data_IF_512324694890
#
_entry.id   IF_512324694890
#
_cell.length_a   1.000
_cell.length_b   1.000
_cell.length_c   1.000
_cell.angle_alpha   90.00
_cell.angle_beta   90.00
_cell.angle_gamma   90.00
#
_symmetry.space_group_name_H-M   'P 1'
#
loop_
_entity.id
_entity.type
_entity.pdbx_description
1 polymer ?
#
# COMPACT_ATOMS: atom_id res chain seq x y z
N UNK A 1 19.57 -0.41 -22.91
CA UNK A 1 19.72 -1.08 -21.33
C UNK A 1 19.42 -2.47 -21.07
N UNK A 2 20.53 -2.82 -19.99
CA UNK A 2 20.56 -3.67 -19.71
C UNK A 2 19.21 -4.06 -18.57
N UNK A 3 19.38 -5.71 -18.56
CA UNK A 3 17.76 -5.70 -17.25
C UNK A 3 18.09 -5.56 -16.39
N UNK A 4 19.18 -5.38 -16.17
CA UNK A 4 19.49 -4.46 -14.48
C UNK A 4 19.27 -3.19 -13.68
N UNK A 5 18.68 -2.34 -15.14
CA UNK A 5 17.93 -1.34 -14.35
C UNK A 5 16.73 -0.77 -14.25
N UNK A 6 16.39 -1.80 -14.82
CA UNK A 6 14.49 -1.87 -14.94
C UNK A 6 13.78 -1.82 -13.61
N UNK A 7 12.79 -0.48 -13.13
CA UNK A 7 11.80 -0.91 -12.10
C UNK A 7 10.79 -1.89 -12.37
N UNK A 8 10.46 -2.15 -10.89
CA UNK A 8 9.26 -3.31 -11.32
C UNK A 8 8.01 -3.29 -11.34
N UNK A 9 7.77 -1.75 -11.52
CA UNK A 9 6.31 -1.50 -12.27
C UNK A 9 6.21 -1.19 -14.29
N UNK A 10 7.73 -1.49 -14.84
CA UNK A 10 8.06 -1.34 -15.54
C UNK A 10 7.93 -2.07 -16.84
N UNK A 11 6.97 -2.82 -16.73
CA UNK A 11 6.41 -4.23 -17.25
C UNK A 11 5.76 -3.81 -18.39
N UNK A 12 5.66 -2.75 -19.42
CA UNK A 12 5.46 -2.59 -20.85
C UNK A 12 6.50 -3.39 -21.82
N UNK A 13 5.54 -4.37 -22.65
CA UNK A 13 6.53 -5.16 -23.76
C UNK A 13 7.07 -6.19 -23.29
N UNK A 14 6.66 -6.82 -22.17
CA UNK A 14 6.54 -7.87 -21.64
C UNK A 14 5.84 -8.94 -22.04
N UNK A 15 5.82 -10.12 -22.03
CA UNK A 15 4.81 -10.93 -21.71
C UNK A 15 3.75 -11.06 -21.11
N UNK A 16 2.54 -11.13 -21.09
CA UNK A 16 1.91 -11.11 -20.19
C UNK A 16 0.85 -12.49 -19.80
N UNK A 17 1.09 -13.13 -21.08
CA UNK A 17 -0.16 -14.40 -21.22
C UNK A 17 -1.56 -13.97 -21.25
N UNK A 18 -2.43 -14.97 -20.91
CA UNK A 18 -3.90 -14.48 -21.07
C UNK A 18 -4.26 -13.87 -19.51
N UNK A 19 -5.28 -12.43 -19.50
CA UNK A 19 -5.80 -11.89 -18.67
C UNK A 19 -6.97 -12.88 -18.58
N UNK A 20 -7.44 -12.29 -16.81
CA UNK A 20 -8.45 -12.88 -16.47
C UNK A 20 -9.54 -11.49 -16.70
N UNK A 21 -11.10 -11.35 -16.92
CA UNK A 21 -11.03 -10.43 -17.38
C UNK A 21 -12.91 -10.27 -16.11
N UNK A 22 -13.18 -11.41 -14.81
CA UNK A 22 -13.60 -11.40 -14.44
C UNK A 22 -13.64 -9.77 -13.18
N UNK A 23 -14.57 -9.36 -13.17
CA UNK A 23 -14.37 -8.25 -12.26
C UNK A 23 -14.81 -8.35 -10.59
N UNK A 24 -13.77 -7.76 -10.48
CA UNK A 24 -13.68 -7.83 -8.55
C UNK A 24 -14.79 -6.89 -8.19
N UNK A 25 -15.20 -7.58 -6.74
CA UNK A 25 -15.96 -6.39 -6.31
C UNK A 25 -15.14 -5.63 -5.34
N UNK A 26 -14.86 -4.84 -5.04
CA UNK A 26 -14.23 -3.91 -4.31
C UNK A 26 -15.09 -4.24 -2.86
N UNK A 27 -13.88 -4.86 -1.54
CA UNK A 27 -14.09 -5.38 -0.94
C UNK A 27 -14.05 -3.83 0.34
N UNK A 28 -14.81 -3.78 1.78
CA UNK A 28 -14.56 -2.62 2.27
C UNK A 28 -13.05 -2.37 2.96
N UNK A 29 -12.65 -3.94 2.95
CA UNK A 29 -11.30 -3.33 3.07
C UNK A 29 -10.24 -2.49 2.02
N UNK A 30 -10.33 -2.60 0.79
CA UNK A 30 -10.07 -1.80 -0.16
C UNK A 30 -10.52 -0.32 -0.28
N UNK A 31 -12.01 -0.54 0.14
CA UNK A 31 -12.44 0.64 -0.10
C UNK A 31 -11.66 1.76 1.07
N UNK A 32 -11.86 1.01 2.08
CA UNK A 32 -11.09 1.86 3.37
C UNK A 32 -9.88 2.61 3.25
N UNK A 33 -9.06 1.56 2.21
CA UNK A 33 -7.11 1.55 1.71
C UNK A 33 -7.30 3.09 0.47
N UNK A 34 -8.42 2.74 -0.14
CA UNK A 34 -8.71 4.03 -1.41
C UNK A 34 -9.04 5.26 -0.96
N UNK A 35 -10.09 5.22 0.33
CA UNK A 35 -10.32 6.50 0.90
C UNK A 35 -9.05 6.98 2.00
N UNK A 36 -8.45 6.25 2.46
CA UNK A 36 -7.32 6.39 3.44
C UNK A 36 -6.28 7.27 1.99
N UNK A 37 -5.93 6.92 1.07
CA UNK A 37 -4.74 7.24 0.04
C UNK A 37 -5.71 9.19 -0.39
N UNK A 38 -6.46 8.63 -1.01
CA UNK A 38 -7.23 10.03 -1.47
C UNK A 38 -7.49 11.29 -0.29
N UNK A 39 -7.47 10.81 1.50
CA UNK A 39 -7.40 12.08 2.46
C UNK A 39 -6.24 11.91 2.03
N UNK A 40 -5.07 11.71 2.30
CA UNK A 40 -3.77 11.93 2.74
C UNK A 40 -3.37 12.66 1.70
N UNK A 41 -3.85 12.54 0.00
CA UNK A 41 -3.06 13.34 -0.71
C UNK A 41 -4.09 14.71 -1.42
N UNK A 42 -4.92 14.76 -0.28
CA UNK A 42 -5.76 15.88 -0.69
C UNK A 42 -4.91 17.43 -0.58
N UNK A 43 -4.77 18.08 -0.90
CA UNK A 43 -4.09 19.05 -1.13
C UNK A 43 -4.43 20.05 0.64
N UNK A 44 -5.89 19.86 0.82
CA UNK A 44 -5.53 20.13 2.22
C UNK A 44 -4.88 19.97 3.11
N UNK A 45 -5.10 18.29 3.49
CA UNK A 45 -4.38 17.67 4.15
C UNK A 45 -2.82 17.70 3.83
N UNK A 46 -2.42 17.56 2.55
CA UNK A 46 -1.38 17.49 1.99
C UNK A 46 -0.01 17.01 2.57
N UNK A 47 -0.72 15.59 2.99
CA UNK A 47 0.62 14.20 3.58
C UNK A 47 1.56 14.01 2.91
N UNK A 48 1.51 13.55 1.51
CA UNK A 48 2.20 13.69 0.62
C UNK A 48 1.51 13.33 -0.86
N UNK A 49 2.46 13.50 -1.95
CA UNK A 49 1.64 13.56 -3.57
C UNK A 49 1.41 12.24 -3.90
N UNK A 50 0.59 12.30 -4.65
CA UNK A 50 0.40 10.50 -5.73
C UNK A 50 1.84 10.09 -6.53
N UNK A 51 2.84 10.81 -6.56
CA UNK A 51 4.11 10.58 -6.77
C UNK A 51 4.58 10.32 -6.13
N UNK A 52 4.76 10.51 -4.95
CA UNK A 52 5.54 9.74 -3.25
C UNK A 52 5.36 8.75 -3.54
N UNK A 53 3.51 8.19 -3.72
CA UNK A 53 3.23 7.15 -3.45
C UNK A 53 3.33 5.87 -4.61
N UNK A 54 3.30 6.50 -5.96
CA UNK A 54 4.24 5.83 -6.88
C UNK A 54 5.47 5.20 -6.40
N UNK A 55 6.52 6.20 -6.17
CA UNK A 55 7.88 5.99 -5.40
C UNK A 55 7.77 4.89 -4.86
N UNK A 56 7.15 4.96 -3.85
CA UNK A 56 7.13 4.12 -2.51
C UNK A 56 6.98 2.63 -2.82
N UNK A 57 5.52 3.31 -4.14
CA UNK A 57 5.46 1.52 -4.09
C UNK A 57 6.04 0.29 -5.34
N UNK A 58 6.63 1.35 -5.86
CA UNK A 58 8.06 1.09 -6.93
C UNK A 58 9.20 0.14 -6.68
N UNK A 59 9.44 1.17 -4.55
CA UNK A 59 10.59 0.52 -3.94
C UNK A 59 10.05 -0.71 -3.60
N UNK A 60 9.17 -1.28 -3.97
CA UNK A 60 9.44 -2.93 -3.15
C UNK A 60 10.15 -3.58 -4.26
N UNK A 61 10.42 -4.88 -3.48
CA UNK A 61 11.57 -6.16 -3.86
C UNK A 61 10.60 -6.11 -5.12
N UNK A 62 11.00 -7.29 -6.07
CA UNK A 62 10.27 -7.79 -7.06
C UNK A 62 9.14 -8.80 -6.46
N UNK A 63 10.10 -9.58 -5.48
CA UNK A 63 9.34 -10.59 -4.69
C UNK A 63 7.83 -9.73 -4.30
N UNK A 64 8.06 -8.80 -3.45
CA UNK A 64 6.95 -8.32 -2.89
C UNK A 64 6.03 -7.22 -4.10
N UNK A 65 5.85 -6.79 -4.96
CA UNK A 65 5.59 -6.30 -5.90
C UNK A 65 4.63 -7.63 -6.92
N UNK A 66 5.31 -8.56 -6.73
CA UNK A 66 4.62 -9.42 -7.61
C UNK A 66 3.77 -10.40 -6.96
N UNK A 67 3.85 -10.68 -5.30
CA UNK A 67 3.27 -10.88 -4.17
C UNK A 67 1.84 -10.49 -3.91
N UNK A 68 2.28 -9.00 -3.25
CA UNK A 68 1.27 -7.96 -2.57
C UNK A 68 0.14 -7.62 -3.41
N UNK A 69 -1.17 -8.29 -2.45
CA UNK A 69 -2.38 -7.54 -3.48
C UNK A 69 -2.57 -6.35 -3.66
N UNK A 70 -3.24 -5.61 -4.54
CA UNK A 70 -2.84 -4.30 -5.35
C UNK A 70 -2.81 -3.39 -4.15
N UNK A 71 -4.01 -3.22 -3.82
CA UNK A 71 -4.39 -2.20 -2.28
C UNK A 71 -3.28 -2.51 -0.92
N UNK A 72 -2.89 -3.89 -0.85
CA UNK A 72 -1.96 -3.85 0.04
C UNK A 72 -0.47 -3.20 -0.06
N UNK A 73 -0.40 -3.35 -1.40
CA UNK A 73 1.16 -2.34 -1.92
C UNK A 73 0.46 -0.88 -1.69
N UNK A 74 -0.53 -0.64 -1.63
CA UNK A 74 -0.92 0.80 -1.39
C UNK A 74 -0.77 1.39 0.34
N UNK A 75 -1.24 0.39 1.03
CA UNK A 75 -1.05 0.38 2.40
C UNK A 75 0.19 0.20 3.26
N UNK A 76 1.03 -0.75 2.08
CA UNK A 76 2.56 -0.15 2.65
C UNK A 76 3.17 0.66 2.28
N UNK A 77 2.80 1.33 1.25
CA UNK A 77 3.47 2.23 0.85
C UNK A 77 3.15 3.49 1.76
N UNK A 78 1.39 3.80 1.85
CA UNK A 78 1.17 5.23 2.97
C UNK A 78 1.61 4.85 4.21
N UNK A 79 1.91 3.59 5.20
CA UNK A 79 2.30 3.52 6.40
C UNK A 79 4.10 3.64 6.05
N UNK A 80 4.77 3.91 4.98
CA UNK A 80 6.22 4.15 5.20
C UNK A 80 6.00 5.70 4.76
N UNK A 81 5.12 6.36 3.98
CA UNK A 81 5.27 7.98 3.63
C UNK A 81 4.77 8.30 5.01
N UNK A 82 3.89 7.71 5.89
CA UNK A 82 3.75 8.66 6.97
C UNK A 82 4.81 8.94 8.25
N UNK A 83 5.48 7.76 7.91
CA UNK A 83 6.96 7.83 8.52
C UNK A 83 7.94 8.65 8.09
N UNK A 84 8.14 8.48 6.83
CA UNK A 84 9.06 9.64 6.41
C UNK A 84 8.84 10.88 6.30
N UNK A 85 7.09 11.67 6.17
CA UNK A 85 6.89 12.63 6.44
C UNK A 85 6.65 13.08 8.40
N UNK A 86 7.38 12.18 8.79
CA UNK A 86 6.89 12.44 10.60
C UNK A 86 5.84 12.91 11.06
N UNK A 87 4.53 12.18 10.14
CA UNK A 87 2.70 12.64 10.40
C UNK A 87 2.98 11.48 11.50
N UNK A 88 3.65 10.24 11.30
CA UNK A 88 3.67 8.73 12.57
C UNK A 88 4.99 8.42 12.66
N UNK A 89 5.12 8.08 13.80
CA UNK A 89 6.32 6.97 14.18
C UNK A 89 6.51 5.71 14.06
N UNK A 90 7.40 4.97 13.65
CA UNK A 90 7.33 3.47 14.03
C UNK A 90 6.91 2.84 15.22
N UNK A 91 7.16 3.86 16.42
CA UNK A 91 6.48 3.09 17.55
C UNK A 91 5.33 3.59 17.89
N UNK A 92 4.45 4.51 17.74
CA UNK A 92 3.18 4.67 17.73
C UNK A 92 2.45 3.72 16.67
N UNK A 93 2.98 3.69 15.69
CA UNK A 93 1.84 2.52 14.60
C UNK A 93 1.94 0.88 15.31
N UNK A 94 3.11 0.47 15.80
CA UNK A 94 3.29 -0.50 16.24
C UNK A 94 2.36 -0.62 18.36
N UNK A 95 2.56 0.48 18.37
CA UNK A 95 1.47 0.81 19.46
C UNK A 95 0.21 0.81 19.27
N UNK A 96 -0.25 1.19 18.81
CA UNK A 96 -1.63 1.14 18.02
C UNK A 96 -2.26 -0.08 17.40
N UNK A 97 -0.78 -0.79 16.61
CA UNK A 97 -0.84 -2.51 16.13
C UNK A 97 -1.71 -3.69 17.34
N UNK A 98 -0.30 -3.22 18.21
CA UNK A 98 -0.80 -3.92 19.54
C UNK A 98 -2.09 -3.82 20.63
N UNK A 99 -2.87 -2.33 20.68
CA UNK A 99 -4.10 -2.19 21.13
C UNK A 99 -5.37 -2.81 20.17
N UNK A 100 -4.95 -2.70 18.70
CA UNK A 100 -5.82 -2.97 17.82
C UNK A 100 -6.40 -4.68 17.94
N UNK A 101 -4.76 -5.81 18.30
CA UNK A 101 -4.77 -7.04 18.14
C UNK A 101 -5.47 -7.44 19.68
N UNK A 102 -5.28 -6.67 20.74
CA UNK A 102 -5.86 -7.07 22.14
C UNK A 102 -7.21 -6.93 21.90
N UNK A 103 -7.95 -5.84 21.11
CA UNK A 103 -8.97 -5.36 21.42
C UNK A 103 -10.06 -7.04 20.32
N UNK A 104 -9.26 -7.18 19.07
CA UNK A 104 -9.95 -8.04 18.38
C UNK A 104 -9.86 -9.58 18.73
N UNK A 105 -8.99 -9.64 19.80
CA UNK A 105 -8.26 -11.10 21.03
C UNK A 105 -9.99 -11.53 21.52
N UNK A 106 -10.12 -9.47 22.48
CA UNK A 106 -11.10 -9.76 23.12
C UNK A 106 -12.93 -10.17 22.81
N UNK A 107 -12.82 -9.15 21.64
CA UNK A 107 -14.15 -10.01 20.54
C UNK A 107 -14.41 -11.30 20.07
N UNK A 108 -12.76 -12.01 19.91
CA UNK A 108 -13.12 -13.08 19.44
C UNK A 108 -13.67 -14.44 20.55
N UNK A 109 -13.05 -13.71 21.75
CA UNK A 109 -13.40 -14.52 22.90
C UNK A 109 -14.98 -14.42 23.64
N UNK A 110 -15.51 -13.54 23.02
CA UNK A 110 -16.75 -12.93 23.45
C UNK A 110 -18.01 -13.94 22.91
#
# INVERSE_FOLDING_TARGET
>A
MSDNERKVNDVGGLPGGPIDLHEHANTLHEKRVDALVMLMVNPRIGAFTVDSLRRAIEENTPQEYASLGYYSKWLKAVRQLLVEQAVLTEDEIEAKMADVRKRMEAEAHA
#
